data_IF_240997593587
#
_entry.id   IF_240997593587
#
_cell.length_a   1.000
_cell.length_b   1.000
_cell.length_c   1.000
_cell.angle_alpha   90.00
_cell.angle_beta   90.00
_cell.angle_gamma   90.00
#
_symmetry.space_group_name_H-M   'P 1'
#
loop_
_entity.id
_entity.type
_entity.pdbx_description
1 polymer ?
#
# COMPACT_ATOMS: atom_id res chain seq x y z
N UNK A 1 4.35 10.73 20.00
CA UNK A 1 4.14 9.62 19.20
C UNK A 1 4.42 8.66 18.60
N UNK A 2 3.38 7.52 18.63
CA UNK A 2 3.92 6.11 18.41
C UNK A 2 3.95 6.02 17.10
N UNK A 3 4.84 5.73 16.71
CA UNK A 3 5.46 5.48 14.80
C UNK A 3 5.16 3.96 15.08
N UNK A 4 4.39 3.29 14.29
CA UNK A 4 4.08 1.68 14.37
C UNK A 4 5.21 1.70 13.33
N UNK A 5 6.19 0.74 13.49
CA UNK A 5 7.04 0.40 12.67
C UNK A 5 6.50 -1.29 12.00
N UNK A 6 6.76 -0.91 10.70
CA UNK A 6 5.89 -1.63 9.43
C UNK A 6 7.08 -2.78 9.07
N UNK A 7 6.98 -3.84 9.60
CA UNK A 7 8.27 -5.19 9.17
C UNK A 7 8.09 -5.82 7.92
N UNK A 8 8.81 -5.64 6.86
CA UNK A 8 8.75 -7.02 5.63
C UNK A 8 9.85 -7.85 5.74
N UNK A 9 9.14 -8.83 5.22
CA UNK A 9 9.81 -10.21 5.06
C UNK A 9 10.57 -10.70 3.62
N UNK A 10 11.69 -10.75 3.47
CA UNK A 10 12.06 -11.09 1.95
C UNK A 10 12.31 -12.57 1.41
N UNK A 11 12.67 -13.03 0.68
CA UNK A 11 12.82 -14.13 0.41
C UNK A 11 14.47 -14.60 0.24
N UNK A 12 15.17 -12.98 0.23
CA UNK A 12 16.43 -13.33 -0.40
C UNK A 12 17.13 -11.95 0.19
N UNK A 13 18.54 -11.88 0.89
CA UNK A 13 19.15 -10.67 1.41
C UNK A 13 19.45 -9.30 0.22
N UNK A 14 19.59 -9.93 -1.24
CA UNK A 14 19.30 -9.03 -2.54
C UNK A 14 18.17 -8.21 -2.30
N UNK A 15 17.25 -9.09 -2.49
CA UNK A 15 16.02 -8.10 -2.59
C UNK A 15 15.67 -7.38 -1.45
N UNK A 16 16.06 -7.44 -0.19
CA UNK A 16 16.17 -6.64 1.19
C UNK A 16 16.79 -5.53 1.06
N UNK A 17 18.09 -5.80 0.47
CA UNK A 17 19.08 -4.94 0.22
C UNK A 17 18.65 -3.62 -0.89
N UNK A 18 17.75 -3.88 -2.21
CA UNK A 18 17.06 -3.17 -2.99
C UNK A 18 16.28 -2.44 -2.65
N UNK A 19 15.34 -3.19 -1.92
CA UNK A 19 14.30 -2.36 -1.32
C UNK A 19 15.08 -1.40 0.14
N UNK A 20 16.05 -1.90 0.85
CA UNK A 20 16.59 -0.84 1.53
C UNK A 20 16.87 0.17 1.09
N UNK A 21 17.70 0.07 0.07
CA UNK A 21 18.54 1.30 -0.44
C UNK A 21 17.55 2.22 -1.52
N UNK A 22 16.83 1.22 -2.10
CA UNK A 22 15.40 2.59 -2.57
C UNK A 22 14.61 2.93 -1.56
N UNK A 23 14.10 2.64 -0.10
CA UNK A 23 13.42 3.12 0.72
C UNK A 23 14.10 4.81 1.16
N UNK A 24 16.03 4.12 1.60
CA UNK A 24 16.62 5.24 1.78
C UNK A 24 17.12 6.59 1.18
N UNK A 25 17.36 5.83 -0.20
CA UNK A 25 17.40 7.06 -1.07
C UNK A 25 16.02 7.99 -1.12
N UNK A 26 14.83 7.38 -1.29
CA UNK A 26 13.50 8.79 -1.10
C UNK A 26 13.44 9.20 0.08
N UNK A 27 14.25 8.65 1.28
CA UNK A 27 14.30 9.42 2.38
C UNK A 27 13.33 8.57 3.37
N UNK A 28 13.07 7.58 3.57
CA UNK A 28 12.36 6.89 4.45
C UNK A 28 13.29 6.63 5.64
N UNK A 29 13.23 6.26 7.18
CA UNK A 29 13.73 5.76 7.77
C UNK A 29 13.44 4.46 8.01
N UNK A 30 14.55 3.72 7.80
CA UNK A 30 14.80 1.96 7.38
C UNK A 30 15.64 1.24 8.24
N UNK A 31 15.60 0.38 9.07
CA UNK A 31 16.30 -0.82 9.84
C UNK A 31 15.92 -1.99 8.91
N UNK A 32 17.19 -2.26 8.39
CA UNK A 32 17.58 -3.88 7.88
C UNK A 32 17.88 -4.82 9.40
N UNK A 33 17.66 -5.61 9.27
CA UNK A 33 17.48 -6.75 10.74
C UNK A 33 17.50 -8.27 10.04
N UNK A 34 17.93 -8.79 10.65
CA UNK A 34 17.62 -10.70 10.52
C UNK A 34 16.76 -11.32 11.79
N UNK A 35 15.66 -12.21 11.57
CA UNK A 35 15.12 -12.62 12.44
C UNK A 35 14.75 -13.67 11.43
N UNK A 36 15.26 -14.97 12.82
CA UNK A 36 14.82 -16.28 12.58
C UNK A 36 15.57 -17.34 10.98
N UNK A 37 16.90 -16.14 10.58
CA UNK A 37 17.05 -16.79 9.46
C UNK A 37 16.77 -15.95 8.17
N UNK A 38 15.65 -15.33 8.13
CA UNK A 38 15.01 -14.24 6.90
C UNK A 38 15.80 -13.04 7.34
N UNK A 39 15.83 -12.35 6.45
CA UNK A 39 16.14 -10.41 5.73
C UNK A 39 14.74 -10.05 5.96
N UNK A 40 14.86 -9.27 7.20
CA UNK A 40 13.67 -8.17 7.36
C UNK A 40 14.10 -7.00 7.07
N UNK A 41 13.17 -5.98 6.59
CA UNK A 41 13.44 -4.46 6.64
C UNK A 41 11.88 -4.15 7.47
N UNK A 42 12.31 -3.17 8.23
CA UNK A 42 11.88 -2.64 9.39
C UNK A 42 11.24 -1.10 8.75
N UNK A 43 10.52 -0.26 8.49
CA UNK A 43 9.94 0.52 8.03
C UNK A 43 9.55 1.87 9.21
N UNK A 44 9.78 3.09 9.62
CA UNK A 44 9.09 3.94 10.23
C UNK A 44 8.89 5.20 9.24
N UNK A 45 7.24 4.99 9.10
CA UNK A 45 6.63 5.90 8.39
C UNK A 45 5.64 6.23 9.10
N UNK A 46 5.25 7.98 8.31
CA UNK A 46 3.70 8.25 8.72
C UNK A 46 2.91 8.15 8.18
N UNK A 47 1.95 8.48 8.56
CA UNK A 47 0.18 8.25 8.13
C UNK A 47 0.24 8.66 6.34
N UNK A 48 1.06 9.68 6.24
CA UNK A 48 1.47 9.97 4.92
C UNK A 48 1.86 8.95 3.39
N UNK A 49 2.49 8.22 4.25
CA UNK A 49 3.89 8.10 3.12
C UNK A 49 3.78 6.59 3.31
N UNK A 50 2.72 5.87 3.84
CA UNK A 50 2.67 4.40 4.56
C UNK A 50 2.08 3.43 2.57
N UNK A 51 1.41 4.50 1.93
CA UNK A 51 1.07 3.69 0.43
C UNK A 51 2.20 3.42 -0.54
N UNK A 52 3.15 3.91 -0.49
CA UNK A 52 4.52 4.53 -1.56
C UNK A 52 5.71 3.53 -0.69
N UNK A 53 6.06 3.41 0.23
CA UNK A 53 6.38 2.25 1.17
C UNK A 53 6.09 0.92 1.04
N UNK A 54 4.83 0.91 1.28
CA UNK A 54 4.39 -0.60 1.27
C UNK A 54 4.44 -0.97 -0.55
N UNK A 55 3.59 -0.01 -1.30
CA UNK A 55 4.75 -0.50 -2.59
C UNK A 55 6.50 -0.89 -2.90
N UNK A 56 6.55 0.21 -2.38
CA UNK A 56 8.68 -0.11 -2.93
C UNK A 56 8.89 -1.54 -2.24
N UNK A 57 8.46 -1.63 -0.80
CA UNK A 57 9.18 -3.33 -0.62
C UNK A 57 8.12 -4.29 -1.11
N UNK A 58 6.76 -4.83 -1.61
CA UNK A 58 6.44 -5.56 -2.57
C UNK A 58 6.71 -5.43 -3.39
N UNK A 59 6.88 -4.29 -3.87
CA UNK A 59 7.85 -4.51 -6.03
C UNK A 59 9.24 -5.15 -5.57
N UNK A 60 9.62 -5.14 -4.63
CA UNK A 60 10.96 -5.82 -4.18
C UNK A 60 11.04 -7.46 -3.98
N UNK A 61 9.63 -7.90 -3.84
CA UNK A 61 9.25 -9.13 -2.83
C UNK A 61 9.28 -9.27 -1.48
N UNK A 62 9.40 -7.88 -0.56
CA UNK A 62 8.24 -7.95 0.13
C UNK A 62 7.06 -8.09 1.15
N UNK A 63 6.97 -9.05 1.54
CA UNK A 63 5.42 -9.34 2.41
C UNK A 63 5.61 -8.86 3.78
N UNK A 64 4.25 -7.94 3.75
CA UNK A 64 3.71 -7.46 5.08
C UNK A 64 3.82 -8.19 6.04
N UNK A 65 4.75 -8.37 7.33
CA UNK A 65 4.47 -9.07 8.46
C UNK A 65 3.71 -7.83 8.63
N UNK A 66 2.62 -8.68 9.54
CA UNK A 66 1.80 -7.84 10.46
C UNK A 66 2.71 -8.08 11.62
N UNK A 67 2.83 -6.49 11.69
CA UNK A 67 3.71 -6.37 13.71
C UNK A 67 2.31 -7.06 14.43
N UNK A 68 2.16 -7.86 14.89
CA UNK A 68 1.24 -7.84 16.02
C UNK A 68 1.08 -6.96 17.10
N UNK A 69 0.89 -5.50 16.68
CA UNK A 69 0.10 -4.93 17.92
C UNK A 69 -0.95 -5.97 18.20
N UNK A 70 -0.67 -6.72 19.06
CA UNK A 70 -1.52 -7.26 20.39
C UNK A 70 -2.97 -6.95 19.72
N UNK A 71 -3.99 -7.78 19.92
CA UNK A 71 -5.06 -7.07 19.64
C UNK A 71 -5.56 -7.40 21.22
N UNK A 72 -4.96 -6.65 22.00
CA UNK A 72 -6.14 -6.27 23.39
C UNK A 72 -7.01 -5.39 23.38
N UNK A 73 -7.76 -6.28 22.37
CA UNK A 73 -9.51 -5.62 22.10
C UNK A 73 -10.26 -7.52 22.47
N UNK A 74 -10.57 -7.04 24.23
CA UNK A 74 -11.79 -7.96 24.55
C UNK A 74 -12.35 -8.03 23.47
N UNK A 75 -13.21 -8.75 22.45
CA UNK A 75 -14.63 -8.19 22.08
C UNK A 75 -14.81 -9.87 21.29
N UNK A 76 -15.06 -10.60 21.65
CA UNK A 76 -16.62 -11.22 21.48
C UNK A 76 -17.11 -11.61 20.27
N UNK A 77 -17.38 -12.86 20.08
CA UNK A 77 -18.23 -14.32 19.32
C UNK A 77 -17.40 -13.41 17.77
N UNK A 78 -17.21 -15.19 17.64
CA UNK A 78 -18.03 -15.81 15.72
C UNK A 78 -16.96 -16.36 14.93
N UNK A 79 -16.60 -17.53 15.30
CA UNK A 79 -16.94 -18.58 14.84
C UNK A 79 -15.68 -18.25 13.01
N UNK A 80 -14.42 -19.17 13.27
CA UNK A 80 -14.26 -20.15 12.55
C UNK A 80 -13.45 -19.78 11.07
N UNK A 81 -12.23 -20.73 11.08
CA UNK A 81 -11.72 -21.33 9.90
C UNK A 81 -11.59 -20.90 8.63
N UNK A 82 -10.78 -20.55 7.54
CA UNK A 82 -9.76 -21.81 7.77
C UNK A 82 -8.54 -21.22 6.51
N UNK A 83 -7.63 -21.44 6.72
CA UNK A 83 -6.47 -21.02 5.48
C UNK A 83 -6.40 -20.43 4.44
N UNK A 84 -5.47 -19.62 4.46
CA UNK A 84 -4.10 -18.77 3.54
C UNK A 84 -3.27 -20.08 2.83
N UNK A 85 -3.61 -20.91 2.16
CA UNK A 85 -3.08 -21.76 1.12
C UNK A 85 -3.26 -21.50 -0.58
N UNK A 86 -2.38 -21.09 -1.10
CA UNK A 86 -1.93 -21.52 -2.76
C UNK A 86 -3.11 -20.79 -3.86
N UNK A 87 -2.95 -19.69 -3.98
CA UNK A 87 -4.01 -18.70 -5.15
C UNK A 87 -3.57 -19.40 -6.48
N UNK A 88 -3.90 -21.07 -6.45
CA UNK A 88 -4.62 -21.06 -7.66
C UNK A 88 -5.33 -20.07 -8.91
N UNK A 89 -4.74 -19.46 -9.58
CA UNK A 89 -5.92 -18.33 -10.46
C UNK A 89 -6.53 -19.56 -11.05
N UNK A 90 -7.57 -19.86 -10.57
CA UNK A 90 -9.03 -20.14 -11.47
C UNK A 90 -10.21 -18.92 -11.48
N UNK A 91 -10.51 -19.03 -12.88
CA UNK A 91 -11.54 -18.20 -13.42
C UNK A 91 -12.35 -17.43 -12.68
N UNK A 92 -12.78 -17.97 -11.56
CA UNK A 92 -13.68 -17.53 -10.16
C UNK A 92 -12.98 -16.52 -9.28
N UNK A 93 -11.88 -16.70 -9.12
CA UNK A 93 -11.28 -16.02 -8.27
C UNK A 93 -10.89 -14.41 -8.94
N UNK A 94 -10.47 -14.31 -10.31
CA UNK A 94 -10.61 -13.29 -11.03
C UNK A 94 -11.52 -12.36 -10.56
N UNK A 95 -12.63 -13.19 -11.13
CA UNK A 95 -14.22 -12.21 -10.85
C UNK A 95 -14.49 -11.83 -9.49
N UNK A 96 -14.29 -12.43 -8.09
CA UNK A 96 -14.35 -11.99 -6.59
C UNK A 96 -13.30 -11.02 -6.75
N UNK A 97 -11.67 -11.11 -7.08
CA UNK A 97 -11.07 -9.91 -7.08
C UNK A 97 -11.22 -8.74 -7.32
N UNK A 98 -11.59 -8.95 -8.92
CA UNK A 98 -12.12 -7.48 -9.84
C UNK A 98 -13.24 -7.07 -9.18
N UNK A 99 -14.39 -7.50 -8.30
CA UNK A 99 -15.35 -7.10 -7.61
C UNK A 99 -14.72 -6.67 -6.12
N UNK A 100 -13.83 -6.93 -5.59
CA UNK A 100 -13.15 -6.68 -4.46
C UNK A 100 -12.33 -5.10 -4.84
N UNK A 101 -12.10 -5.01 -6.14
CA UNK A 101 -11.08 -3.97 -6.85
C UNK A 101 -12.01 -2.82 -7.17
N UNK A 102 -13.14 -3.43 -7.79
CA UNK A 102 -14.12 -2.15 -8.54
C UNK A 102 -15.34 -2.61 -7.52
N UNK A 103 -15.28 -2.93 -6.67
CA UNK A 103 -16.61 -2.88 -5.43
C UNK A 103 -16.72 -1.77 -5.04
N UNK A 104 -16.95 -0.69 -5.90
CA UNK A 104 -16.78 1.16 -5.30
C UNK A 104 -17.83 1.12 -4.35
N UNK A 105 -17.81 1.14 -3.10
CA UNK A 105 -18.22 2.66 -3.03
C UNK A 105 -18.42 3.78 -4.01
N UNK A 106 -19.01 3.52 -4.83
CA UNK A 106 -19.18 4.80 -5.86
C UNK A 106 -18.98 6.01 -5.67
N UNK A 107 -17.43 6.62 -5.53
CA UNK A 107 -17.55 8.22 -5.41
C UNK A 107 -18.21 8.67 -6.23
N UNK A 108 -19.31 9.54 -5.93
CA UNK A 108 -19.95 10.12 -7.05
C UNK A 108 -18.94 11.34 -7.51
N UNK A 109 -18.53 11.13 -8.89
CA UNK A 109 -17.88 12.04 -9.44
C UNK A 109 -18.71 13.30 -9.92
N UNK A 110 -18.12 14.29 -8.57
CA UNK A 110 -18.75 15.82 -9.24
C UNK A 110 -19.47 15.93 -10.80
N UNK A 111 -20.57 15.93 -10.97
CA UNK A 111 -20.38 16.86 -12.18
C UNK A 111 -20.22 17.64 -12.23
N UNK A 112 -18.90 18.63 -12.86
CA UNK A 112 -18.45 20.09 -12.52
C UNK A 112 -19.70 20.29 -13.57
N UNK A 113 -20.05 21.28 -13.08
CA UNK A 113 -20.46 22.47 -13.88
C UNK A 113 -19.65 23.15 -14.57
N UNK A 114 -19.44 22.62 -16.08
CA UNK A 114 -18.87 23.38 -16.99
C UNK A 114 -18.95 24.78 -17.25
N UNK A 115 -19.00 25.96 -16.99
CA UNK A 115 -18.99 26.99 -17.58
C UNK A 115 -18.46 27.35 -19.45
N UNK A 116 -19.19 27.02 -20.38
CA UNK A 116 -19.25 27.10 -21.34
C UNK A 116 -18.69 28.23 -22.32
N UNK A 117 -18.45 29.61 -21.32
CA UNK A 117 -18.34 31.20 -21.54
C UNK A 117 -16.25 31.34 -21.38
N UNK A 118 -15.63 30.48 -21.19
CA UNK A 118 -14.64 31.11 -21.66
C UNK A 118 -13.95 31.07 -22.93
N UNK A 119 -14.44 32.03 -23.66
CA UNK A 119 -14.29 31.73 -24.97
C UNK A 119 -13.22 33.29 -24.61
N UNK A 120 -11.79 33.17 -25.07
CA UNK A 120 -10.85 34.07 -25.06
C UNK A 120 -10.82 34.89 -26.12
N UNK A 121 -11.69 36.22 -26.26
CA UNK A 121 -11.23 37.23 -27.19
C UNK A 121 -10.13 38.03 -27.36
N UNK A 122 -9.24 37.24 -27.99
CA UNK A 122 -7.87 38.11 -28.17
C UNK A 122 -8.37 39.10 -29.01
N UNK A 123 -8.71 40.48 -28.78
CA UNK A 123 -8.00 41.64 -29.62
C UNK A 123 -7.82 42.92 -28.56
N UNK A 124 -6.20 42.82 -29.00
CA UNK A 124 -5.72 44.21 -28.54
C UNK A 124 -5.86 44.83 -30.21
N UNK A 125 -6.29 45.86 -29.95
CA UNK A 125 -5.95 47.19 -30.96
C UNK A 125 -5.87 48.66 -30.22
N UNK A 126 -5.27 49.44 -30.19
CA UNK A 126 -5.42 50.77 -29.78
C UNK A 126 -6.15 51.39 -31.11
N UNK A 127 -7.07 52.21 -31.49
CA UNK A 127 -6.99 53.74 -31.95
C UNK A 127 -8.37 54.57 -31.83
#
# INVERSE_FOLDING_TARGET
>A
MSYVPIVFRFPDDRSASLAYDTLVEIGYHVHQAEQEGQTIVQVFVDHSELTSALEIAQAHGGELMLADEEITGEGDDGAGSDKFAGIELTDTAESQLFNMAYGMNMVPIPAHLVNEDMFVDTEKTVQ
#
